data_IF_278248403829
#
_entry.id   IF_278248403829
#
_cell.length_a   1.000
_cell.length_b   1.000
_cell.length_c   1.000
_cell.angle_alpha   90.00
_cell.angle_beta   90.00
_cell.angle_gamma   90.00
#
_symmetry.space_group_name_H-M   'P 1'
#
loop_
_entity.id
_entity.type
_entity.pdbx_description
1 polymer ?
#
# COMPACT_ATOMS: atom_id res chain seq x y z
N UNK A 1 -14.53 14.05 -28.02
CA UNK A 1 -14.38 12.30 -28.21
C UNK A 1 -14.77 11.65 -26.91
N UNK A 2 -15.93 11.07 -26.61
CA UNK A 2 -15.93 10.32 -25.74
C UNK A 2 -15.42 8.91 -25.81
N UNK A 3 -14.01 8.63 -24.65
CA UNK A 3 -13.76 7.65 -24.48
C UNK A 3 -14.67 6.50 -24.43
N UNK A 4 -14.61 5.53 -24.62
CA UNK A 4 -15.50 4.06 -24.43
C UNK A 4 -15.75 3.68 -22.91
N UNK A 5 -16.48 3.47 -22.37
CA UNK A 5 -16.55 2.87 -21.05
C UNK A 5 -15.04 1.47 -20.99
N UNK A 6 -15.30 0.96 -21.73
CA UNK A 6 -14.02 -0.12 -21.41
C UNK A 6 -12.92 0.54 -21.52
N UNK A 7 -12.31 1.42 -22.27
CA UNK A 7 -11.25 1.71 -22.06
C UNK A 7 -11.12 2.87 -20.82
N UNK A 8 -12.12 3.63 -20.17
CA UNK A 8 -11.70 4.15 -18.85
C UNK A 8 -11.23 3.21 -17.81
N UNK A 9 -11.79 1.90 -17.76
CA UNK A 9 -11.51 0.99 -17.12
C UNK A 9 -10.65 0.49 -16.75
N UNK A 10 -10.33 0.29 -17.93
CA UNK A 10 -8.67 -0.51 -18.40
C UNK A 10 -7.90 0.67 -17.77
N UNK A 11 -7.75 2.19 -17.99
CA UNK A 11 -6.88 2.70 -17.91
C UNK A 11 -6.71 3.51 -16.33
N UNK A 12 -8.29 2.75 -15.69
CA UNK A 12 -8.27 3.10 -14.36
C UNK A 12 -7.83 1.88 -12.95
N UNK A 13 -7.58 0.83 -13.61
CA UNK A 13 -7.03 -0.23 -13.32
C UNK A 13 -5.56 -0.40 -13.21
N UNK A 14 -4.71 -0.03 -14.74
CA UNK A 14 -3.29 0.11 -15.11
C UNK A 14 -3.55 1.35 -14.04
N UNK A 15 -3.47 2.36 -13.62
CA UNK A 15 -3.59 3.58 -12.38
C UNK A 15 -3.74 2.98 -11.14
N UNK A 16 -4.59 2.23 -10.64
CA UNK A 16 -4.70 1.86 -9.65
C UNK A 16 -3.21 0.89 -9.25
N UNK A 17 -2.89 0.19 -10.34
CA UNK A 17 -2.22 -0.92 -10.35
C UNK A 17 -0.55 -0.03 -9.84
N UNK A 18 -0.44 1.12 -11.06
CA UNK A 18 1.13 1.44 -10.18
C UNK A 18 0.90 2.46 -8.69
N UNK A 19 -0.20 2.84 -8.36
CA UNK A 19 -0.37 3.39 -6.87
C UNK A 19 0.02 2.33 -5.87
N UNK A 20 -0.45 1.12 -6.26
CA UNK A 20 -0.40 0.36 -5.53
C UNK A 20 1.66 -0.40 -5.35
N UNK A 21 1.74 -0.24 -6.20
CA UNK A 21 3.34 -0.79 -6.66
C UNK A 21 4.40 0.35 -6.14
N UNK A 22 3.83 1.67 -6.23
CA UNK A 22 4.70 2.46 -5.58
C UNK A 22 4.00 2.52 -3.88
N UNK A 23 2.96 2.52 -3.18
CA UNK A 23 3.06 2.03 -1.90
C UNK A 23 3.67 0.48 -1.61
N UNK A 24 3.51 -0.32 -2.35
CA UNK A 24 4.61 -1.36 -1.92
C UNK A 24 6.06 -1.16 -1.73
N UNK A 25 6.58 -0.25 -2.88
CA UNK A 25 8.02 0.18 -2.87
C UNK A 25 8.44 1.10 -1.86
N UNK A 26 7.40 1.78 -1.33
CA UNK A 26 7.38 2.77 0.07
C UNK A 26 7.56 1.50 1.10
N UNK A 27 7.08 0.34 0.98
CA UNK A 27 7.46 -0.24 2.19
C UNK A 27 8.65 -1.17 2.39
N UNK A 28 8.79 -1.95 1.08
CA UNK A 28 10.07 -2.19 0.67
C UNK A 28 11.31 -1.31 1.49
N UNK A 29 11.45 0.31 1.12
CA UNK A 29 12.37 1.20 1.50
C UNK A 29 12.03 1.10 3.55
N UNK A 30 11.36 1.70 3.58
CA UNK A 30 11.34 1.50 4.94
C UNK A 30 11.37 0.51 5.87
N UNK A 31 10.99 -0.88 5.19
CA UNK A 31 11.49 -1.98 5.57
C UNK A 31 12.65 -2.12 5.51
N UNK A 32 13.63 -1.78 4.65
CA UNK A 32 15.29 -1.40 4.86
C UNK A 32 15.52 -0.81 5.53
N UNK A 33 15.05 0.66 5.73
CA UNK A 33 15.72 1.42 6.67
C UNK A 33 15.37 1.06 7.95
N UNK A 34 14.27 -0.16 8.36
CA UNK A 34 13.70 -0.43 9.54
C UNK A 34 15.00 -1.65 10.03
N UNK A 35 15.67 -2.41 8.93
CA UNK A 35 16.92 -3.44 9.04
C UNK A 35 18.20 -3.13 9.41
N UNK A 36 17.97 -1.52 9.95
CA UNK A 36 19.32 -1.22 10.61
C UNK A 36 19.67 -0.16 9.71
N UNK A 37 19.88 0.14 8.22
CA UNK A 37 20.11 1.53 7.46
C UNK A 37 20.29 2.77 7.73
N UNK A 38 18.86 2.88 8.63
CA UNK A 38 18.67 4.60 9.54
C UNK A 38 18.13 3.83 10.96
N UNK A 39 17.75 3.57 10.95
CA UNK A 39 17.06 2.74 12.88
C UNK A 39 16.36 1.52 12.88
N UNK A 40 17.18 0.66 13.87
CA UNK A 40 17.54 -0.72 14.47
C UNK A 40 15.85 -0.95 14.89
N UNK A 41 15.00 -0.88 13.82
CA UNK A 41 13.83 -1.40 15.10
C UNK A 41 12.57 -2.78 14.28
N UNK A 42 13.79 -3.91 14.20
CA UNK A 42 13.32 -4.71 13.49
C UNK A 42 11.82 -5.67 13.95
N UNK A 43 10.96 -5.13 14.57
CA UNK A 43 9.41 -5.59 14.96
C UNK A 43 8.70 -4.61 13.72
N UNK A 44 9.03 -3.79 13.27
CA UNK A 44 8.24 -3.04 11.79
C UNK A 44 9.09 -3.57 10.39
N UNK A 45 10.19 -3.86 10.98
CA UNK A 45 10.60 -4.30 9.61
C UNK A 45 10.10 -5.41 8.47
N UNK A 46 10.05 -6.64 9.73
CA UNK A 46 9.21 -7.89 8.90
C UNK A 46 7.90 -7.73 8.68
N UNK A 47 7.04 -6.90 9.34
CA UNK A 47 5.74 -6.57 8.74
C UNK A 47 5.79 -5.43 7.64
N UNK A 48 6.37 -4.82 7.15
CA UNK A 48 6.51 -3.85 6.03
C UNK A 48 6.62 -4.85 4.92
N UNK A 49 8.19 -5.63 5.19
CA UNK A 49 8.12 -6.39 4.39
C UNK A 49 7.30 -7.17 3.45
N UNK A 50 6.31 -8.28 4.57
CA UNK A 50 5.29 -9.04 4.08
C UNK A 50 4.55 -8.33 3.45
N UNK A 51 4.04 -6.57 3.02
CA UNK A 51 2.90 -5.94 3.10
C UNK A 51 3.49 -5.25 1.72
N UNK A 52 4.75 -5.26 1.50
CA UNK A 52 5.54 -5.31 0.84
C UNK A 52 5.13 -5.83 -0.79
N UNK A 53 5.42 -7.15 -0.31
CA UNK A 53 5.62 -8.64 -1.10
C UNK A 53 4.00 -8.38 -1.71
N UNK A 54 3.06 -8.36 -0.84
CA UNK A 54 1.52 -9.11 -0.90
C UNK A 54 1.02 -7.78 -1.75
N UNK A 55 1.18 -6.83 -1.46
CA UNK A 55 0.73 -5.32 -2.14
C UNK A 55 1.24 -5.42 -3.66
N UNK A 56 2.78 -5.29 -3.86
CA UNK A 56 3.41 -5.43 -5.03
C UNK A 56 3.00 -6.67 -6.25
N UNK A 57 2.58 -7.92 -5.67
CA UNK A 57 2.22 -9.16 -5.97
C UNK A 57 0.81 -8.66 -6.77
N UNK A 58 -0.38 -8.34 -5.44
CA UNK A 58 -1.77 -7.70 -6.16
C UNK A 58 -1.43 -6.63 -7.31
N UNK A 59 -0.69 -5.72 -7.19
CA UNK A 59 -0.31 -4.86 -7.99
C UNK A 59 0.37 -5.13 -9.70
N UNK A 60 0.51 -6.47 -9.67
CA UNK A 60 1.26 -7.16 -10.57
C UNK A 60 -0.14 -7.70 -11.47
N UNK A 61 -0.71 -8.53 -10.15
CA UNK A 61 -1.76 -9.32 -10.81
C UNK A 61 -2.83 -8.38 -11.65
N UNK A 62 -3.62 -7.04 -10.85
CA UNK A 62 -4.30 -5.98 -11.66
C UNK A 62 -3.95 -5.72 -12.68
N UNK A 63 -2.45 -5.13 -12.99
CA UNK A 63 -1.87 -4.71 -14.46
C UNK A 63 -1.70 -5.94 -15.46
N UNK A 64 -2.24 -7.10 -14.73
CA UNK A 64 -1.68 -8.44 -16.27
C UNK A 64 -3.09 -8.98 -16.56
N UNK A 65 -4.41 -8.95 -15.32
CA UNK A 65 -5.71 -9.38 -15.33
C UNK A 65 -6.63 -8.68 -15.41
N UNK A 66 -6.54 -7.19 -14.99
CA UNK A 66 -7.48 -6.60 -15.08
C UNK A 66 -8.51 -6.65 -14.02
N UNK A 67 -10.29 -6.58 -14.49
CA UNK A 67 -10.95 -6.79 -13.77
C UNK A 67 -11.16 -8.20 -12.62
N UNK A 68 -10.35 -9.15 -13.56
CA UNK A 68 -10.12 -10.57 -12.92
C UNK A 68 -9.34 -10.54 -11.70
N UNK A 69 -8.70 -9.91 -11.47
CA UNK A 69 -7.91 -9.77 -10.09
C UNK A 69 -8.10 -8.75 -8.86
N UNK A 70 -9.31 -7.66 -9.39
CA UNK A 70 -10.04 -6.88 -8.71
C UNK A 70 -10.56 -6.84 -6.92
N UNK A 71 -10.86 -8.44 -6.52
CA UNK A 71 -11.06 -8.81 -5.23
C UNK A 71 -9.60 -9.18 -4.38
N UNK A 72 -8.50 -9.65 -5.43
CA UNK A 72 -6.65 -9.90 -5.11
C UNK A 72 -6.55 -8.58 -4.48
N UNK A 73 -6.87 -7.57 -5.39
CA UNK A 73 -6.14 -5.93 -5.10
C UNK A 73 -6.61 -5.28 -4.04
N UNK A 74 -8.19 -4.84 -3.71
CA UNK A 74 -9.13 -4.78 -3.15
C UNK A 74 -8.00 -5.76 -1.24
N UNK A 75 -8.72 -7.00 -1.41
CA UNK A 75 -7.90 -7.50 -0.35
C UNK A 75 -6.70 -7.17 0.37
N UNK A 76 -5.55 -7.43 -0.83
CA UNK A 76 -4.48 -6.92 -0.21
C UNK A 76 -4.22 -5.20 -0.03
N UNK A 77 -4.86 -3.93 -0.26
CA UNK A 77 -4.96 -2.93 0.21
C UNK A 77 -5.36 -2.52 1.26
N UNK A 78 -6.64 -3.49 1.45
CA UNK A 78 -7.01 -3.79 2.85
C UNK A 78 -5.93 -4.34 4.33
N UNK A 79 -5.50 -5.35 3.59
CA UNK A 79 -4.23 -5.97 4.60
C UNK A 79 -3.22 -4.98 5.18
N UNK A 80 -2.52 -4.29 3.64
CA UNK A 80 -1.78 -3.22 3.77
C UNK A 80 -2.49 -2.31 4.64
N UNK A 81 -3.51 -1.90 4.68
CA UNK A 81 -4.23 -0.52 5.91
C UNK A 81 -4.48 -1.17 6.97
N UNK A 82 -4.84 -1.68 7.31
CA UNK A 82 -4.67 -2.77 8.41
C UNK A 82 -3.23 -2.80 9.45
N UNK A 83 -2.29 -3.00 8.37
CA UNK A 83 -0.92 -3.28 8.89
C UNK A 83 -0.41 -1.68 9.20
N UNK A 84 -0.90 -0.27 8.47
CA UNK A 84 -0.55 0.58 9.11
C UNK A 84 -1.23 1.33 10.37
N UNK A 85 -2.72 0.46 9.77
CA UNK A 85 -3.18 1.33 11.38
C UNK A 85 -2.50 0.65 12.87
N UNK A 86 -2.34 -0.38 12.41
CA UNK A 86 -1.18 -1.39 13.82
C UNK A 86 -0.05 -0.46 14.03
N UNK A 87 0.73 -0.32 13.05
CA UNK A 87 2.01 0.93 13.17
C UNK A 87 1.94 1.51 13.73
N UNK A 88 0.46 2.42 13.38
CA UNK A 88 0.60 3.80 13.73
C UNK A 88 0.09 3.75 15.08
N UNK A 89 -0.89 2.46 15.47
CA UNK A 89 -0.92 2.42 17.35
C UNK A 89 0.28 1.77 17.92
N UNK A 90 1.25 1.53 17.48
CA UNK A 90 2.73 1.05 18.14
C UNK A 90 3.37 2.40 18.38
N UNK A 91 3.28 2.95 17.35
CA UNK A 91 4.06 5.04 17.37
C UNK A 91 3.71 5.69 18.73
N UNK A 92 1.90 5.48 17.97
CA UNK A 92 1.84 6.53 19.31
C UNK A 92 1.67 5.90 20.42
N UNK A 93 1.47 4.76 20.49
CA UNK A 93 1.19 4.14 21.91
C UNK A 93 2.72 4.18 23.08
N UNK A 94 3.82 4.20 22.22
CA UNK A 94 5.04 3.74 22.34
C UNK A 94 6.00 5.44 23.09
N UNK A 95 6.84 4.70 24.30
CA UNK A 95 7.56 5.58 25.28
C UNK A 95 8.17 6.28 24.84
N UNK A 96 8.65 6.64 23.25
CA UNK A 96 9.88 7.49 22.73
C UNK A 96 8.45 7.99 21.58
N UNK A 97 8.81 9.19 21.03
CA UNK A 97 7.94 9.82 19.88
C UNK A 97 9.01 9.69 18.55
N UNK A 98 8.53 9.34 17.58
CA UNK A 98 9.22 9.11 16.40
C UNK A 98 7.96 9.68 15.67
N UNK A 99 8.21 11.32 15.09
CA UNK A 99 7.95 11.86 14.73
C UNK A 99 8.12 11.81 12.98
N UNK A 100 9.04 11.44 12.60
CA UNK A 100 9.42 10.65 11.46
C UNK A 100 8.61 9.35 10.58
N UNK A 101 8.59 8.15 11.42
CA UNK A 101 7.83 7.24 11.46
C UNK A 101 6.10 7.17 11.41
N UNK A 102 5.60 8.09 12.59
CA UNK A 102 4.37 9.34 12.55
C UNK A 102 3.70 9.71 11.20
N UNK A 103 4.79 10.49 10.53
CA UNK A 103 4.27 11.40 9.34
C UNK A 103 4.59 10.54 7.79
N UNK A 104 5.33 9.59 7.85
CA UNK A 104 5.33 8.23 7.02
C UNK A 104 4.17 7.30 7.14
N UNK A 105 3.65 6.76 7.99
CA UNK A 105 2.77 6.02 8.06
C UNK A 105 1.30 6.56 7.98
N UNK A 106 1.15 7.83 8.58
CA UNK A 106 0.24 9.22 8.23
C UNK A 106 -0.09 9.53 6.97
N UNK A 107 1.12 9.30 6.08
CA UNK A 107 0.74 9.60 4.85
C UNK A 107 1.05 8.63 3.64
N UNK A 108 1.17 7.14 4.06
CA UNK A 108 0.81 6.12 3.60
C UNK A 108 -0.69 5.70 3.38
N UNK A 109 -1.06 5.98 5.14
CA UNK A 109 -2.43 5.73 5.09
C UNK A 109 -3.36 6.07 4.57
N UNK A 110 -3.36 7.61 4.17
CA UNK A 110 -4.24 8.62 3.20
C UNK A 110 -3.40 7.80 1.68
N UNK A 111 -2.69 7.56 1.59
CA UNK A 111 -2.10 7.21 0.37
C UNK A 111 -3.55 5.62 -0.18
N UNK A 112 -3.20 4.93 0.58
CA UNK A 112 -3.94 3.80 0.88
C UNK A 112 -5.65 3.54 0.77
N UNK A 113 -5.94 4.62 1.37
CA UNK A 113 -6.98 5.34 1.15
C UNK A 113 -7.94 5.27 0.41
N UNK A 114 -7.38 6.61 -0.53
CA UNK A 114 -7.34 6.64 -1.85
C UNK A 114 -6.86 5.55 -2.88
N UNK A 115 -6.27 4.54 -2.57
CA UNK A 115 -5.91 3.53 -3.46
C UNK A 115 -7.25 2.50 -3.46
N UNK A 116 -7.60 2.77 -2.11
CA UNK A 116 -9.28 1.24 -1.63
C UNK A 116 -10.17 2.42 -2.43
N UNK A 117 -10.15 3.74 -2.49
CA UNK A 117 -11.41 4.26 -2.94
C UNK A 117 -11.27 4.18 -4.69
N UNK A 118 -10.36 4.59 -5.01
CA UNK A 118 -10.26 3.68 -6.41
C UNK A 118 -10.41 2.35 -6.96
N UNK A 119 -10.21 1.65 -6.56
CA UNK A 119 -10.57 0.07 -6.37
C UNK A 119 -12.07 -0.07 -6.17
N UNK A 120 -12.94 0.27 -5.21
CA UNK A 120 -14.38 0.14 -5.16
C UNK A 120 -14.89 1.29 -5.99
N UNK A 121 -14.12 2.33 -6.80
CA UNK A 121 -14.75 2.77 -7.75
C UNK A 121 -14.72 2.20 -9.56
N UNK A 122 -13.41 1.18 -9.09
CA UNK A 122 -13.65 0.49 -10.47
C UNK A 122 -13.91 -1.08 -10.23
N UNK A 123 -14.54 -1.37 -9.53
CA UNK A 123 -15.84 -2.63 -9.29
C UNK A 123 -17.32 -2.08 -9.96
#
# INVERSE_FOLDING_TARGET
MNANPVSRTNASLILVGRLMLAEAVTFAIASILHFGVAESFIDAAIPEAIIAVVLGAAAIAVMRRGAGSLGLALAATLFALAGVIIGLSVIIGGPVSRPIDLAYHATILVALVGTVVLLLRSR
#
